data_IF_457217553174
#
_entry.id   IF_457217553174
#
_cell.length_a   1.000
_cell.length_b   1.000
_cell.length_c   1.000
_cell.angle_alpha   90.00
_cell.angle_beta   90.00
_cell.angle_gamma   90.00
#
_symmetry.space_group_name_H-M   'P 1'
#
loop_
_entity.id
_entity.type
_entity.pdbx_description
1 polymer ?
#
# COMPACT_ATOMS: atom_id res chain seq x y z
N UNK A 1 -75.07 -15.64 -3.98
CA UNK A 1 -74.20 -16.23 -4.51
C UNK A 1 -73.73 -14.73 -5.30
N UNK A 2 -72.54 -14.38 -4.68
CA UNK A 2 -71.53 -13.89 -5.71
C UNK A 2 -70.40 -13.12 -4.63
N UNK A 3 -69.11 -13.01 -4.66
CA UNK A 3 -68.13 -12.97 -3.74
C UNK A 3 -67.39 -11.75 -4.22
N UNK A 4 -66.47 -10.80 -3.37
CA UNK A 4 -66.51 -9.56 -3.74
C UNK A 4 -65.20 -9.71 -4.21
N UNK A 5 -63.79 -8.32 -4.60
CA UNK A 5 -63.02 -8.08 -4.69
C UNK A 5 -62.33 -7.00 -4.72
N UNK A 6 -61.86 -6.65 -3.79
CA UNK A 6 -61.05 -4.85 -4.23
C UNK A 6 -59.67 -5.26 -4.37
N UNK A 7 -59.57 -4.37 -5.68
CA UNK A 7 -58.37 -4.00 -6.32
C UNK A 7 -57.02 -3.85 -5.11
N UNK A 8 -56.35 -4.74 -5.16
CA UNK A 8 -55.14 -4.99 -4.20
C UNK A 8 -54.14 -4.66 -5.28
N UNK A 9 -53.61 -3.66 -5.28
CA UNK A 9 -51.96 -2.93 -6.70
C UNK A 9 -50.96 -3.59 -6.00
N UNK A 10 -50.46 -5.01 -6.34
CA UNK A 10 -49.03 -5.69 -6.01
C UNK A 10 -48.14 -5.00 -6.99
N UNK A 11 -47.53 -3.77 -6.08
CA UNK A 11 -46.49 -3.65 -6.73
C UNK A 11 -45.57 -5.11 -6.67
N UNK A 12 -44.74 -5.58 -7.76
CA UNK A 12 -43.82 -6.45 -8.46
C UNK A 12 -42.60 -5.90 -7.73
N UNK A 13 -42.08 -6.90 -6.83
CA UNK A 13 -40.98 -6.40 -6.23
C UNK A 13 -40.17 -7.47 -7.14
N UNK A 14 -39.09 -6.37 -8.47
CA UNK A 14 -38.00 -7.19 -8.79
C UNK A 14 -37.71 -8.26 -9.89
N UNK A 15 -37.87 -8.16 -11.08
CA UNK A 15 -36.89 -8.66 -12.23
C UNK A 15 -35.36 -8.95 -12.02
N UNK A 16 -35.06 -10.07 -11.16
CA UNK A 16 -33.76 -10.39 -11.48
C UNK A 16 -33.46 -12.14 -10.67
N UNK A 17 -33.41 -12.98 -11.48
CA UNK A 17 -32.97 -14.32 -10.92
C UNK A 17 -34.15 -15.85 -11.53
N UNK A 18 -35.16 -15.42 -12.27
CA UNK A 18 -35.61 -16.74 -12.64
C UNK A 18 -35.16 -17.64 -13.68
N UNK A 19 -33.54 -18.60 -13.39
CA UNK A 19 -32.79 -19.39 -14.59
C UNK A 19 -32.53 -20.01 -13.89
N UNK A 20 -32.31 -20.60 -12.24
CA UNK A 20 -31.67 -21.04 -11.54
C UNK A 20 -32.09 -22.37 -11.39
N UNK A 21 -32.26 -24.18 -11.15
CA UNK A 21 -32.21 -24.84 -11.05
C UNK A 21 -32.43 -25.43 -9.81
N UNK A 22 -33.72 -25.26 -9.45
CA UNK A 22 -33.78 -25.60 -7.74
C UNK A 22 -33.09 -27.01 -7.19
N UNK A 23 -32.84 -26.04 -6.00
CA UNK A 23 -32.04 -26.90 -4.86
C UNK A 23 -30.38 -26.80 -5.21
N UNK A 24 -29.68 -26.19 -6.26
CA UNK A 24 -28.40 -25.81 -6.44
C UNK A 24 -27.77 -24.53 -5.73
N UNK A 25 -26.71 -24.61 -5.45
CA UNK A 25 -25.91 -23.70 -4.51
C UNK A 25 -25.39 -22.55 -5.65
N UNK A 26 -26.63 -20.91 -5.03
CA UNK A 26 -25.76 -20.15 -5.96
C UNK A 26 -24.51 -19.39 -5.73
N UNK A 27 -24.65 -18.22 -6.74
CA UNK A 27 -23.20 -18.04 -6.92
C UNK A 27 -22.63 -17.30 -5.70
N UNK A 28 -21.29 -17.96 -5.69
CA UNK A 28 -20.81 -17.78 -3.98
C UNK A 28 -20.51 -18.64 -3.34
N UNK A 29 -21.19 -19.99 -3.49
CA UNK A 29 -21.25 -20.98 -2.80
C UNK A 29 -21.59 -22.34 -3.60
N UNK A 30 -20.90 -22.97 -3.03
CA UNK A 30 -20.45 -24.50 -3.42
C UNK A 30 -20.89 -25.74 -2.68
N UNK A 31 -21.13 -26.94 -2.90
CA UNK A 31 -21.22 -27.93 -1.93
C UNK A 31 -20.38 -29.27 -2.47
N UNK A 32 -20.66 -30.49 -1.93
CA UNK A 32 -19.70 -31.74 -2.59
C UNK A 32 -20.29 -31.87 -3.75
N UNK A 33 -21.50 -31.81 -4.00
CA UNK A 33 -22.38 -32.07 -5.24
C UNK A 33 -23.21 -30.87 -6.02
N UNK A 34 -23.02 -29.73 -5.70
CA UNK A 34 -23.41 -28.95 -5.95
C UNK A 34 -25.32 -28.05 -5.47
N UNK A 35 -25.47 -29.06 -4.61
CA UNK A 35 -26.78 -28.52 -4.44
C UNK A 35 -26.86 -28.46 -2.75
N UNK A 36 -27.69 -27.96 -2.26
CA UNK A 36 -27.83 -27.41 -1.08
C UNK A 36 -27.98 -29.07 0.32
N UNK A 37 -27.14 -28.58 1.28
CA UNK A 37 -26.37 -27.63 1.70
C UNK A 37 -25.54 -26.70 1.09
N UNK A 38 -25.67 -25.32 0.90
CA UNK A 38 -24.56 -24.83 0.25
C UNK A 38 -23.63 -24.30 1.33
N UNK A 39 -22.38 -24.00 1.08
CA UNK A 39 -21.21 -23.70 1.97
C UNK A 39 -20.48 -22.63 1.25
N UNK A 40 -20.34 -21.09 1.60
CA UNK A 40 -19.71 -19.77 1.58
C UNK A 40 -18.67 -20.06 0.15
N UNK A 41 -17.97 -19.76 -0.61
CA UNK A 41 -16.94 -19.84 -0.80
C UNK A 41 -15.77 -18.95 0.07
N UNK A 42 -14.58 -19.35 0.59
CA UNK A 42 -13.64 -19.19 1.66
C UNK A 42 -12.92 -17.78 0.81
N UNK A 43 -12.55 -17.45 2.00
CA UNK A 43 -11.88 -15.92 1.39
C UNK A 43 -10.26 -16.40 0.36
N UNK A 44 -10.62 -15.25 -0.57
CA UNK A 44 -9.00 -15.44 -1.27
C UNK A 44 -10.16 -16.64 -2.83
N UNK A 45 -11.09 -17.07 -2.83
CA UNK A 45 -11.76 -17.39 -3.77
C UNK A 45 -13.42 -17.02 -4.02
N UNK A 46 -14.04 -17.20 -5.29
CA UNK A 46 -15.18 -16.80 -5.69
C UNK A 46 -16.12 -18.08 -6.55
N UNK A 47 -16.71 -17.94 -6.76
CA UNK A 47 -18.06 -18.56 -7.68
C UNK A 47 -19.05 -18.12 -8.59
N UNK A 48 -18.40 -17.73 -9.86
CA UNK A 48 -19.69 -17.06 -10.47
C UNK A 48 -20.87 -17.69 -11.22
N UNK A 49 -20.91 -19.11 -11.09
CA UNK A 49 -22.19 -20.19 -11.80
C UNK A 49 -22.82 -20.52 -10.25
N UNK A 50 -23.64 -20.95 -10.42
CA UNK A 50 -24.66 -21.86 -9.48
C UNK A 50 -24.23 -23.20 -9.81
N UNK A 51 -24.86 -24.01 -8.64
CA UNK A 51 -24.80 -25.33 -8.69
C UNK A 51 -23.11 -25.80 -8.86
N UNK A 52 -22.41 -25.42 -8.73
CA UNK A 52 -20.68 -25.55 -8.38
C UNK A 52 -20.11 -26.32 -7.04
N UNK A 53 -19.24 -27.32 -7.49
CA UNK A 53 -18.66 -28.08 -6.15
C UNK A 53 -17.37 -27.58 -5.58
N UNK A 54 -16.70 -26.59 -6.36
CA UNK A 54 -15.83 -25.84 -5.70
C UNK A 54 -15.90 -24.32 -6.16
N UNK A 55 -14.89 -23.81 -5.28
CA UNK A 55 -14.63 -22.16 -5.95
C UNK A 55 -13.37 -22.01 -6.58
N UNK A 56 -13.35 -21.04 -7.56
CA UNK A 56 -12.30 -20.97 -8.13
C UNK A 56 -11.38 -19.54 -7.32
N UNK A 57 -10.00 -20.05 -7.17
CA UNK A 57 -9.22 -19.29 -6.81
C UNK A 57 -8.83 -17.88 -7.52
N UNK A 58 -8.74 -16.76 -6.22
CA UNK A 58 -8.36 -15.74 -7.05
C UNK A 58 -6.82 -15.69 -7.59
N UNK A 59 -5.97 -16.33 -7.22
CA UNK A 59 -4.62 -16.13 -8.04
C UNK A 59 -3.89 -15.38 -7.58
N UNK A 60 -2.85 -15.26 -8.01
CA UNK A 60 -1.87 -14.05 -7.74
C UNK A 60 -1.57 -12.75 -6.60
N UNK A 61 -1.89 -14.06 -5.45
CA UNK A 61 -1.83 -13.25 -3.73
C UNK A 61 -3.06 -12.10 -3.68
N UNK A 62 -4.17 -12.25 -4.97
CA UNK A 62 -5.14 -11.55 -4.61
C UNK A 62 -6.29 -12.32 -3.30
N UNK A 63 -7.10 -11.83 -3.05
CA UNK A 63 -7.78 -12.22 -2.03
C UNK A 63 -9.02 -11.17 -1.89
N UNK A 64 -10.33 -12.07 -1.93
CA UNK A 64 -11.25 -11.65 -1.71
C UNK A 64 -11.91 -10.55 -0.08
N UNK A 65 -12.42 -9.75 -0.30
CA UNK A 65 -12.90 -8.67 1.33
C UNK A 65 -13.65 -9.87 2.31
N UNK A 66 -14.15 -10.83 1.81
CA UNK A 66 -15.24 -11.51 2.55
C UNK A 66 -15.75 -12.67 1.88
N UNK A 67 -16.21 -13.88 2.42
CA UNK A 67 -16.69 -14.89 2.24
C UNK A 67 -17.59 -14.38 1.29
N UNK A 68 -18.45 -15.71 0.57
CA UNK A 68 -18.72 -15.55 -0.60
C UNK A 68 -18.59 -14.90 -1.78
N UNK A 69 -17.51 -14.48 -2.10
CA UNK A 69 -17.47 -13.65 -3.63
C UNK A 69 -17.93 -14.32 -4.44
N UNK A 70 -19.01 -13.85 -5.56
CA UNK A 70 -19.58 -14.41 -6.76
C UNK A 70 -18.86 -13.38 -7.84
N UNK A 71 -17.51 -13.24 -7.77
CA UNK A 71 -17.53 -12.37 -9.00
C UNK A 71 -15.48 -12.80 -8.64
N UNK A 72 -14.62 -12.37 -9.96
CA UNK A 72 -13.50 -12.47 -9.74
C UNK A 72 -12.86 -11.05 -9.41
N UNK A 73 -14.04 -10.31 -9.94
CA UNK A 73 -13.75 -8.48 -9.50
C UNK A 73 -13.93 -8.66 -7.77
N UNK A 74 -14.45 -9.46 -7.07
CA UNK A 74 -14.12 -9.21 -5.82
C UNK A 74 -12.78 -9.68 -4.88
N UNK A 75 -11.78 -10.35 -6.39
CA UNK A 75 -10.27 -10.43 -5.61
C UNK A 75 -9.48 -9.62 -5.95
N UNK A 76 -9.73 -8.78 -4.58
CA UNK A 76 -8.30 -7.15 -4.32
C UNK A 76 -7.09 -7.89 -3.82
N UNK A 77 -5.87 -6.90 -4.70
CA UNK A 77 -4.87 -6.80 -3.83
C UNK A 77 -4.81 -6.51 -2.28
N UNK A 78 -4.64 -8.02 -1.62
CA UNK A 78 -4.53 -7.59 -0.03
C UNK A 78 -3.72 -6.56 -0.14
N UNK A 79 -2.62 -6.34 -0.37
CA UNK A 79 -1.04 -5.69 -0.64
C UNK A 79 -1.95 -4.45 0.01
N UNK A 80 -1.57 -3.96 0.79
CA UNK A 80 -1.66 -2.41 1.63
C UNK A 80 -0.09 -1.98 1.69
N UNK A 81 0.70 -1.80 0.99
CA UNK A 81 1.54 -1.59 1.21
C UNK A 81 1.39 -0.42 2.83
N UNK A 82 2.59 -0.53 3.37
CA UNK A 82 2.99 0.26 4.68
C UNK A 82 4.01 1.20 4.19
N UNK A 83 3.79 2.61 5.37
CA UNK A 83 4.70 3.42 4.63
C UNK A 83 5.97 3.11 4.50
N UNK A 84 7.01 3.61 3.70
CA UNK A 84 8.26 3.24 3.15
C UNK A 84 8.07 2.19 2.01
N UNK A 85 6.74 2.28 1.73
CA UNK A 85 6.73 1.28 0.55
C UNK A 85 5.49 1.49 -0.53
N UNK A 86 5.98 1.14 -1.86
CA UNK A 86 5.20 1.57 -2.87
C UNK A 86 4.42 0.14 -3.52
N UNK A 87 3.46 0.17 -4.24
CA UNK A 87 3.03 -0.96 -4.75
C UNK A 87 3.22 -1.14 -6.21
N UNK A 88 4.18 -1.85 -6.35
CA UNK A 88 4.46 -2.37 -8.02
C UNK A 88 3.39 -2.66 -8.55
N UNK A 89 2.82 -2.22 -9.61
CA UNK A 89 1.35 -3.27 -10.40
C UNK A 89 2.36 -4.33 -11.28
N UNK A 90 3.59 -3.89 -11.90
CA UNK A 90 4.16 -5.49 -12.82
C UNK A 90 4.47 -6.65 -11.83
N UNK A 91 5.27 -6.17 -10.97
CA UNK A 91 5.72 -7.28 -10.32
C UNK A 91 4.38 -7.57 -8.83
N UNK A 92 3.20 -7.15 -8.88
CA UNK A 92 1.83 -7.10 -7.86
C UNK A 92 2.75 -7.49 -6.32
N UNK A 93 3.90 -6.78 -5.77
CA UNK A 93 4.14 -6.42 -4.60
C UNK A 93 4.42 -5.04 -4.34
N UNK A 94 4.74 -5.12 -2.98
CA UNK A 94 5.46 -3.78 -2.10
C UNK A 94 6.82 -3.76 -2.05
N UNK A 95 7.38 -2.61 -3.02
CA UNK A 95 8.61 -2.58 -3.32
C UNK A 95 9.24 -1.38 -2.29
N UNK A 96 10.44 -1.54 -1.55
CA UNK A 96 10.72 -0.33 -0.74
C UNK A 96 10.86 0.94 -1.45
N UNK A 97 10.96 2.02 -0.95
CA UNK A 97 11.17 3.06 -1.62
C UNK A 97 12.76 3.22 -1.96
N UNK A 98 13.28 3.85 -2.78
CA UNK A 98 14.75 3.70 -3.06
C UNK A 98 15.38 4.74 -2.55
N UNK A 99 16.45 4.45 -2.41
CA UNK A 99 17.69 5.82 -2.10
C UNK A 99 16.93 7.19 -2.22
N UNK A 100 16.57 8.59 -1.79
CA UNK A 100 16.32 9.77 -1.57
C UNK A 100 14.73 9.34 -1.83
N UNK A 101 14.10 8.59 -1.77
CA UNK A 101 12.43 8.38 -1.65
C UNK A 101 12.04 8.21 -0.41
N UNK A 102 11.20 8.46 -0.02
CA UNK A 102 9.98 8.28 0.86
C UNK A 102 8.69 8.27 0.83
N UNK A 103 7.99 7.42 2.01
CA UNK A 103 6.54 7.28 1.68
C UNK A 103 6.04 7.33 3.22
N UNK A 104 4.80 7.93 3.07
CA UNK A 104 4.39 8.55 4.61
C UNK A 104 2.92 7.59 4.31
N UNK A 105 2.38 7.52 3.74
CA UNK A 105 0.92 7.09 3.83
C UNK A 105 1.28 5.30 3.25
N UNK A 106 -0.12 4.51 3.84
CA UNK A 106 -0.22 3.39 3.46
C UNK A 106 -1.22 3.10 1.65
N UNK A 107 -0.98 2.12 1.33
CA UNK A 107 -1.29 2.09 -0.09
C UNK A 107 -1.37 3.24 -1.62
N UNK A 108 0.31 3.14 -1.18
CA UNK A 108 0.35 4.35 -2.38
C UNK A 108 1.41 3.35 -3.44
N UNK A 109 1.30 3.84 -4.77
CA UNK A 109 1.58 3.26 -5.83
C UNK A 109 2.84 4.05 -6.38
N UNK A 110 3.43 4.63 -5.42
CA UNK A 110 4.98 5.68 -5.77
C UNK A 110 5.39 6.44 -4.10
N UNK A 111 6.61 6.55 -4.90
CA UNK A 111 7.59 7.21 -3.50
C UNK A 111 7.40 8.67 -3.93
N UNK A 112 7.53 9.38 -2.81
CA UNK A 112 7.82 10.86 -2.93
C UNK A 112 9.43 11.22 -2.74
N UNK A 113 10.05 11.59 -3.57
CA UNK A 113 11.54 12.46 -3.59
C UNK A 113 11.57 13.23 -2.51
N UNK A 114 12.99 13.00 -2.56
CA UNK A 114 13.58 14.23 -1.28
C UNK A 114 13.95 15.60 -1.83
N UNK A 115 13.22 16.36 -0.75
CA UNK A 115 13.18 18.12 -1.17
C UNK A 115 14.72 18.53 -1.38
N UNK A 116 15.26 19.34 -2.40
CA UNK A 116 16.17 19.95 -2.44
C UNK A 116 17.54 19.00 -2.99
N UNK A 117 18.45 19.06 -2.49
CA UNK A 117 19.83 18.41 -3.27
C UNK A 117 19.57 17.21 -1.12
N UNK A 118 18.71 16.74 -0.54
CA UNK A 118 19.12 16.19 0.07
C UNK A 118 18.69 14.23 -0.59
N UNK A 119 19.04 13.35 0.53
CA UNK A 119 18.82 12.00 0.41
C UNK A 119 18.76 11.17 1.53
N UNK A 120 17.88 9.85 1.38
CA UNK A 120 17.79 9.49 3.08
C UNK A 120 19.05 8.22 2.62
N UNK A 121 19.57 8.09 3.90
CA UNK A 121 20.35 6.77 4.34
C UNK A 121 20.13 5.81 3.91
N UNK A 122 18.92 5.28 3.76
CA UNK A 122 18.53 3.91 3.55
C UNK A 122 17.15 4.25 2.88
N UNK A 123 17.00 2.39 2.25
CA UNK A 123 15.97 2.26 1.54
C UNK A 123 14.79 2.26 2.41
N UNK A 124 13.40 2.52 1.94
CA UNK A 124 12.47 2.57 2.79
C UNK A 124 11.86 3.48 4.04
N UNK A 125 12.72 4.65 3.45
CA UNK A 125 12.41 5.87 4.40
C UNK A 125 10.71 6.14 4.50
N UNK A 126 10.14 6.69 5.30
CA UNK A 126 9.02 6.84 6.06
C UNK A 126 8.45 7.96 6.21
N UNK A 127 9.24 8.99 6.21
CA UNK A 127 9.07 10.48 6.44
C UNK A 127 10.30 11.11 5.91
N UNK A 128 10.18 12.79 5.54
CA UNK A 128 10.66 13.89 5.01
C UNK A 128 12.09 14.01 5.71
N UNK A 129 11.89 13.49 7.23
CA UNK A 129 12.80 14.03 8.30
C UNK A 129 13.87 13.03 8.03
N UNK A 130 14.10 11.87 7.48
CA UNK A 130 15.22 10.81 7.16
C UNK A 130 15.70 11.34 5.85
N UNK A 131 15.62 12.71 5.20
CA UNK A 131 16.24 13.38 3.99
C UNK A 131 17.00 14.05 4.64
N UNK A 132 18.75 13.65 4.36
CA UNK A 132 19.45 14.43 4.91
C UNK A 132 20.44 15.01 3.54
N UNK A 133 21.12 16.15 4.11
CA UNK A 133 22.27 16.76 3.77
C UNK A 133 23.24 15.85 3.57
N UNK A 134 24.32 15.53 2.49
CA UNK A 134 25.10 15.21 2.91
C UNK A 134 26.49 15.84 2.45
N UNK A 135 26.30 17.25 1.75
CA UNK A 135 27.33 18.45 1.99
C UNK A 135 27.66 18.74 3.10
N UNK A 136 29.14 18.65 2.96
CA UNK A 136 29.85 19.71 4.27
C UNK A 136 31.17 20.16 4.72
N UNK A 137 31.94 20.41 5.79
CA UNK A 137 33.58 20.55 5.35
C UNK A 137 33.16 22.32 4.26
N UNK A 138 34.80 22.38 4.44
CA UNK A 138 35.04 23.60 3.75
C UNK A 138 36.62 24.47 4.42
N UNK A 139 36.75 25.67 4.07
CA UNK A 139 38.23 25.88 3.96
C UNK A 139 37.63 27.21 5.30
N UNK A 140 38.32 27.65 6.17
CA UNK A 140 38.38 28.78 6.94
C UNK A 140 39.48 29.42 7.22
N UNK A 141 39.42 30.72 7.15
CA UNK A 141 41.00 31.34 7.36
C UNK A 141 40.75 32.93 7.55
N UNK A 142 39.15 32.96 8.19
CA UNK A 142 38.92 34.00 9.35
C UNK A 142 39.71 33.84 10.67
N UNK A 143 39.06 34.91 11.54
CA UNK A 143 39.41 34.73 12.86
C UNK A 143 38.55 34.39 14.11
N UNK A 144 37.09 34.00 13.46
CA UNK A 144 36.48 33.47 13.74
C UNK A 144 35.44 32.34 12.88
N UNK A 145 34.87 31.24 13.68
CA UNK A 145 34.07 30.37 12.43
C UNK A 145 33.47 29.06 13.41
N UNK A 146 32.33 28.88 12.45
CA UNK A 146 32.25 27.40 13.63
C UNK A 146 32.08 26.50 12.80
N UNK A 147 32.34 25.45 13.25
CA UNK A 147 32.03 23.85 12.72
C UNK A 147 31.15 23.13 13.41
N UNK A 148 30.06 22.97 11.83
CA UNK A 148 28.84 22.48 12.63
C UNK A 148 29.14 21.14 11.20
N UNK A 149 28.03 20.11 12.07
CA UNK A 149 27.84 18.97 11.50
C UNK A 149 26.80 18.91 10.11
N UNK A 150 26.54 18.65 9.10
CA UNK A 150 25.90 18.64 8.59
C UNK A 150 23.85 18.14 9.16
N UNK A 151 23.32 18.70 8.51
CA UNK A 151 21.57 19.05 9.45
C UNK A 151 21.66 19.37 11.39
N UNK A 152 22.48 19.65 11.42
CA UNK A 152 22.75 20.13 12.67
C UNK A 152 21.36 21.16 13.36
N UNK A 153 20.31 21.02 14.02
CA UNK A 153 20.30 20.09 15.40
C UNK A 153 19.58 18.61 15.16
N UNK A 154 19.55 18.18 14.07
CA UNK A 154 19.42 16.69 13.55
C UNK A 154 20.65 15.72 13.72
N UNK A 155 20.14 14.78 13.38
CA UNK A 155 20.86 14.15 13.41
C UNK A 155 21.93 13.89 12.05
N UNK A 156 23.47 14.02 12.09
CA UNK A 156 24.30 13.80 11.00
C UNK A 156 24.02 12.14 10.15
N UNK A 157 24.09 12.39 8.68
CA UNK A 157 23.46 11.62 8.17
C UNK A 157 25.35 10.28 7.85
N UNK A 158 24.90 9.13 7.60
CA UNK A 158 25.41 7.82 7.52
C UNK A 158 26.78 7.64 6.65
N UNK A 159 27.99 7.71 7.13
CA UNK A 159 28.76 7.20 6.41
C UNK A 159 29.29 9.02 5.77
N UNK A 160 29.03 9.52 5.96
CA UNK A 160 29.62 10.94 5.39
C UNK A 160 30.68 11.71 6.23
N UNK A 161 31.95 11.82 5.38
CA UNK A 161 33.24 13.13 6.39
C UNK A 161 33.16 14.14 6.24
N UNK A 162 33.11 14.74 6.79
CA UNK A 162 33.25 16.60 6.87
C UNK A 162 34.85 16.65 6.97
N UNK A 163 35.54 17.41 6.05
CA UNK A 163 37.18 17.66 5.90
C UNK A 163 36.83 19.45 6.60
N UNK A 164 37.27 19.66 6.98
CA UNK A 164 37.77 21.17 7.42
C UNK A 164 38.96 21.63 7.17
N UNK A 165 39.35 22.39 6.09
CA UNK A 165 40.50 22.60 6.12
C UNK A 165 41.03 24.49 6.96
N UNK A 166 41.76 24.34 8.07
CA UNK A 166 41.50 25.65 8.96
C UNK A 166 43.17 25.66 8.43
N UNK A 167 42.61 27.63 7.96
CA UNK A 167 44.21 27.77 7.15
C UNK A 167 44.00 29.72 7.88
N UNK A 168 44.89 29.57 8.66
CA UNK A 168 45.01 30.75 10.04
C UNK A 168 45.72 31.90 8.97
N UNK A 169 45.93 33.28 9.31
CA UNK A 169 46.34 33.84 8.92
C UNK A 169 47.51 33.90 9.68
N UNK A 170 48.72 34.60 9.00
CA UNK A 170 50.10 34.60 9.42
C UNK A 170 50.42 35.32 10.79
N UNK A 171 50.84 34.65 11.63
CA UNK A 171 51.04 34.91 13.33
C UNK A 171 49.65 34.90 14.07
N UNK A 172 48.47 34.24 13.41
CA UNK A 172 47.04 34.12 14.32
C UNK A 172 47.59 32.31 14.95
N UNK A 173 47.15 32.27 16.26
CA UNK A 173 47.34 31.36 17.07
C UNK A 173 45.35 30.36 17.40
N UNK A 174 45.41 29.42 16.81
CA UNK A 174 43.81 28.84 17.25
C UNK A 174 43.84 28.45 18.57
N UNK A 175 42.69 29.05 18.95
CA UNK A 175 42.15 28.64 20.66
C UNK A 175 41.12 27.52 20.54
N UNK A 176 40.85 26.44 21.14
CA UNK A 176 39.82 25.66 21.04
C UNK A 176 39.19 25.45 22.49
#
# INVERSE_FOLDING_TARGET
MYYPSQLANVQTPELSQANEPPGQCPTGYYSSDGFKPCQPCPQGSYQPDPGRTLCFPCGGGLSTKREGASSFHDCEAKVQCSPGHYYNTTVHRCIRCPLGTYQTEFRQNYCISCPGNTTTDFDGATSVSQCKNRECGGEMGEFTGYIESPNYPGNYPANVECTWNINPRQNARFSS
#
